data_IF_580770536304
#
_entry.id   IF_580770536304
#
_cell.length_a   1.000
_cell.length_b   1.000
_cell.length_c   1.000
_cell.angle_alpha   90.00
_cell.angle_beta   90.00
_cell.angle_gamma   90.00
#
_symmetry.space_group_name_H-M   'P 1'
#
loop_
_entity.id
_entity.type
_entity.pdbx_description
1 polymer ?
#
# COMPACT_ATOMS: atom_id res chain seq x y z
N UNK A 1 13.62 -20.84 9.07
CA UNK A 1 13.31 -19.67 8.60
C UNK A 1 12.08 -18.97 9.90
N UNK A 2 12.26 -17.75 10.21
CA UNK A 2 11.24 -17.60 10.93
C UNK A 2 10.01 -16.92 10.50
N UNK A 3 8.84 -16.80 10.85
CA UNK A 3 7.48 -17.06 10.29
C UNK A 3 7.51 -15.74 9.67
N UNK A 4 7.95 -14.35 10.40
CA UNK A 4 8.33 -13.42 9.94
C UNK A 4 9.25 -13.12 8.82
N UNK A 5 10.03 -14.08 8.75
CA UNK A 5 11.22 -13.96 7.64
C UNK A 5 10.83 -14.09 6.16
N UNK A 6 10.55 -13.79 5.26
CA UNK A 6 10.72 -13.96 3.93
C UNK A 6 11.35 -14.09 2.91
N UNK A 7 11.43 -14.43 1.37
CA UNK A 7 12.97 -14.84 0.96
C UNK A 7 12.62 -13.17 -0.05
N UNK A 8 14.01 -13.24 -0.77
CA UNK A 8 13.86 -12.15 -2.18
C UNK A 8 13.00 -12.50 -3.09
N UNK A 9 12.32 -13.77 -3.45
CA UNK A 9 11.60 -14.15 -4.39
C UNK A 9 9.86 -13.88 -4.29
N UNK A 10 9.13 -13.53 -2.81
CA UNK A 10 8.04 -14.03 -2.09
C UNK A 10 8.01 -11.94 -2.01
N UNK A 11 9.16 -11.31 -1.98
CA UNK A 11 9.45 -9.85 -2.10
C UNK A 11 8.65 -9.54 -3.16
N UNK A 12 9.70 -9.91 -4.03
CA UNK A 12 9.84 -10.01 -5.59
C UNK A 12 8.20 -10.08 -6.32
N UNK A 13 7.26 -10.96 -5.69
CA UNK A 13 6.24 -11.28 -6.33
C UNK A 13 5.51 -10.92 -5.78
N UNK A 14 5.39 -9.91 -4.84
CA UNK A 14 4.56 -9.38 -4.03
C UNK A 14 4.87 -8.13 -4.87
N UNK A 15 5.90 -7.34 -5.17
CA UNK A 15 5.84 -5.95 -5.58
C UNK A 15 5.68 -5.91 -6.44
N UNK A 16 5.62 -6.84 -7.68
CA UNK A 16 5.40 -6.92 -9.52
C UNK A 16 3.88 -6.72 -9.37
N UNK A 17 3.05 -7.81 -8.33
CA UNK A 17 1.79 -7.65 -8.47
C UNK A 17 0.80 -5.98 -7.41
N UNK A 18 1.74 -5.88 -6.85
CA UNK A 18 1.60 -3.52 -6.27
C UNK A 18 1.91 -3.27 -7.63
N UNK A 19 2.52 -3.28 -8.03
CA UNK A 19 3.06 -2.47 -9.20
C UNK A 19 2.45 -2.06 -10.20
N UNK A 20 1.85 -3.64 -10.64
CA UNK A 20 1.26 -4.13 -11.19
C UNK A 20 -0.25 -3.36 -11.66
N UNK A 21 -1.09 -3.43 -10.33
CA UNK A 21 -2.58 -3.48 -9.70
C UNK A 21 -2.41 -1.47 -9.57
N UNK A 22 -1.55 -0.83 -9.35
CA UNK A 22 -1.25 0.42 -8.83
C UNK A 22 -0.88 1.46 -9.86
N UNK A 23 0.02 0.76 -10.88
CA UNK A 23 -0.73 1.56 -12.10
C UNK A 23 -0.76 1.32 -13.38
N UNK A 24 -2.09 0.56 -13.24
CA UNK A 24 -3.11 -0.05 -13.70
C UNK A 24 -4.10 1.41 -14.39
N UNK A 25 -4.67 2.02 -15.97
CA UNK A 25 -5.39 2.89 -16.12
C UNK A 25 -4.55 4.30 -15.64
N UNK A 26 -3.41 4.41 -15.19
CA UNK A 26 -2.31 5.49 -15.15
C UNK A 26 -1.75 5.75 -16.18
N UNK A 27 -1.26 7.13 -16.34
CA UNK A 27 -0.32 7.48 -17.18
C UNK A 27 0.92 8.83 -16.26
N UNK A 28 1.74 8.72 -17.36
CA UNK A 28 2.67 9.26 -16.85
C UNK A 28 2.60 10.86 -16.86
N UNK A 29 3.21 11.70 -16.48
CA UNK A 29 3.38 13.33 -16.26
C UNK A 29 4.30 13.63 -17.05
N UNK A 30 4.06 14.81 -18.13
CA UNK A 30 5.85 15.80 -17.76
C UNK A 30 6.07 16.23 -16.47
N UNK A 31 5.35 16.81 -15.66
CA UNK A 31 5.87 17.82 -14.13
C UNK A 31 4.98 16.57 -13.39
N UNK A 32 5.65 15.37 -13.02
CA UNK A 32 5.13 14.76 -11.54
C UNK A 32 5.09 15.18 -10.61
N UNK A 33 3.91 15.19 -9.96
CA UNK A 33 3.58 15.90 -8.26
C UNK A 33 3.35 14.45 -7.50
N UNK A 34 4.05 14.61 -6.20
CA UNK A 34 3.89 13.68 -5.64
C UNK A 34 3.53 14.33 -3.93
N UNK A 35 2.41 14.08 -3.38
CA UNK A 35 2.07 14.62 -1.86
C UNK A 35 2.35 14.19 -0.44
N UNK A 36 2.84 13.87 -0.05
CA UNK A 36 3.37 13.56 1.29
C UNK A 36 2.15 14.42 2.43
N UNK A 37 1.40 12.95 3.05
CA UNK A 37 0.55 13.24 3.71
C UNK A 37 1.09 13.22 5.53
N UNK A 38 0.47 14.41 6.25
CA UNK A 38 0.71 13.95 7.56
C UNK A 38 -0.31 14.36 8.36
N UNK A 39 -0.51 13.95 9.67
CA UNK A 39 -1.32 13.91 10.28
C UNK A 39 -1.54 13.06 11.32
N UNK A 40 -2.03 12.86 13.16
CA UNK A 40 -2.75 12.04 13.57
C UNK A 40 -3.48 11.10 13.18
N UNK A 41 -3.51 9.59 13.69
CA UNK A 41 -4.79 8.68 13.54
C UNK A 41 -5.99 9.43 13.57
N UNK A 42 -6.93 9.21 12.76
CA UNK A 42 -8.28 9.51 13.09
C UNK A 42 -8.72 11.01 12.60
N UNK A 43 -7.38 11.22 12.01
CA UNK A 43 -7.40 13.26 11.66
C UNK A 43 -8.34 12.97 10.22
N UNK A 44 -8.74 12.14 9.45
CA UNK A 44 -9.31 12.20 8.20
C UNK A 44 -8.62 12.37 6.79
N UNK A 45 -7.08 11.60 7.14
CA UNK A 45 -6.48 11.99 5.68
C UNK A 45 -6.91 11.02 4.67
N UNK A 46 -7.95 10.27 4.77
CA UNK A 46 -8.60 9.36 3.61
C UNK A 46 -9.44 10.65 2.83
N UNK A 47 -9.95 11.63 3.70
CA UNK A 47 -10.28 12.44 2.85
C UNK A 47 -9.70 13.41 2.02
N UNK A 48 -8.34 13.43 2.21
CA UNK A 48 -7.55 14.10 1.45
C UNK A 48 -7.38 13.37 0.24
N UNK A 49 -7.34 11.62 0.34
CA UNK A 49 -7.35 10.73 -1.05
C UNK A 49 -8.50 10.81 -2.13
N UNK A 50 -9.38 11.07 -1.28
CA UNK A 50 -10.53 11.09 -2.06
C UNK A 50 -10.71 12.68 -2.83
N UNK A 51 -10.34 13.98 -2.56
CA UNK A 51 -10.15 15.25 -2.95
C UNK A 51 -8.83 15.16 -4.20
N UNK A 52 -7.79 14.32 -3.80
CA UNK A 52 -6.45 14.21 -4.57
C UNK A 52 -7.22 13.85 -5.65
N UNK A 53 -7.73 12.31 -5.11
CA UNK A 53 -8.43 11.44 -6.60
C UNK A 53 -9.24 12.07 -7.74
N UNK A 54 -10.17 12.88 -7.25
CA UNK A 54 -10.57 13.75 -8.14
C UNK A 54 -10.13 14.88 -8.66
N UNK A 55 -9.11 15.35 -8.00
CA UNK A 55 -8.34 16.75 -8.66
C UNK A 55 -7.86 16.04 -9.88
N UNK A 56 -7.01 14.96 -9.74
CA UNK A 56 -6.34 14.26 -10.65
C UNK A 56 -6.98 13.07 -11.26
N UNK A 57 -8.23 13.33 -11.85
CA UNK A 57 -9.17 12.57 -12.51
C UNK A 57 -8.77 11.18 -12.46
N UNK A 58 -8.41 10.55 -11.20
CA UNK A 58 -7.72 9.48 -11.05
C UNK A 58 -6.67 8.81 -11.71
N UNK A 59 -5.85 9.60 -12.12
CA UNK A 59 -4.46 9.55 -12.52
C UNK A 59 -3.67 9.85 -11.49
N UNK A 60 -3.84 9.46 -10.26
CA UNK A 60 -2.90 9.42 -8.59
C UNK A 60 -2.68 8.00 -8.27
N UNK A 61 -1.51 7.95 -7.59
CA UNK A 61 -1.04 6.47 -7.26
C UNK A 61 -1.71 6.82 -5.46
N UNK A 62 -2.12 6.09 -5.16
CA UNK A 62 -1.46 5.93 -3.62
C UNK A 62 -1.31 4.83 -2.91
N UNK A 63 -0.16 5.59 -2.41
CA UNK A 63 0.48 4.49 -1.60
C UNK A 63 0.50 4.70 -0.71
N UNK A 64 -0.19 2.86 0.22
CA UNK A 64 0.00 3.05 1.83
C UNK A 64 0.32 2.04 2.57
N UNK A 65 1.27 2.03 2.91
CA UNK A 65 1.97 1.13 4.08
C UNK A 65 1.29 0.18 4.46
N UNK A 66 0.54 0.66 5.29
CA UNK A 66 -0.07 -0.12 5.66
C UNK A 66 -0.91 -1.34 5.28
N UNK A 67 -1.75 -1.14 3.72
CA UNK A 67 -2.18 -2.23 3.38
C UNK A 67 -1.33 -3.03 2.86
N UNK A 68 0.05 -2.64 2.76
CA UNK A 68 1.28 -3.69 2.44
C UNK A 68 1.22 -5.01 3.31
N UNK A 69 0.90 -4.69 4.65
CA UNK A 69 1.33 -5.96 5.82
C UNK A 69 0.50 -6.95 5.25
N UNK A 70 -0.50 -7.31 4.77
CA UNK A 70 -1.26 -8.51 4.50
C UNK A 70 -0.72 -8.92 3.17
N UNK A 71 0.32 -8.18 2.23
CA UNK A 71 1.00 -8.93 1.30
C UNK A 71 2.03 -10.31 1.80
N UNK A 72 2.39 -10.04 3.09
CA UNK A 72 3.83 -10.70 3.71
C UNK A 72 3.32 -12.29 3.17
N UNK A 73 3.80 -13.13 2.80
CA UNK A 73 3.53 -14.81 2.67
C UNK A 73 3.05 -15.25 3.44
N UNK A 74 3.29 -15.19 4.95
CA UNK A 74 2.63 -15.76 6.18
C UNK A 74 1.73 -14.96 6.84
N UNK A 75 1.07 -13.81 6.44
CA UNK A 75 0.25 -13.00 7.12
C UNK A 75 -1.01 -13.47 8.01
N UNK A 76 -1.38 -14.44 7.75
CA UNK A 76 -2.48 -15.35 8.63
C UNK A 76 -1.77 -16.03 9.38
N UNK A 77 -0.43 -16.71 9.41
CA UNK A 77 0.36 -17.31 10.05
C UNK A 77 0.23 -16.16 11.32
N UNK A 78 0.95 -15.26 10.38
CA UNK A 78 1.52 -13.94 11.67
C UNK A 78 0.54 -13.44 12.76
N UNK A 79 -0.92 -13.63 11.98
CA UNK A 79 -2.37 -13.36 12.48
C UNK A 79 -3.11 -14.12 13.51
N UNK A 80 -2.51 -15.27 13.43
CA UNK A 80 -3.03 -16.42 14.59
C UNK A 80 -1.79 -16.36 15.37
N UNK A 81 -0.96 -16.46 15.43
CA UNK A 81 0.00 -16.31 16.36
C UNK A 81 0.47 -15.26 17.47
N UNK A 82 -0.08 -14.02 16.66
CA UNK A 82 0.21 -12.52 17.31
C UNK A 82 -1.08 -11.54 17.44
N UNK A 83 -2.60 -12.06 17.05
CA UNK A 83 -3.68 -11.40 16.75
C UNK A 83 -4.18 -10.69 17.80
N UNK A 84 -4.80 -10.07 17.72
CA UNK A 84 -5.68 -9.24 18.81
C UNK A 84 -6.13 -10.45 19.38
N UNK A 85 -6.73 -11.76 19.91
CA UNK A 85 -7.56 -13.10 19.65
C UNK A 85 -6.37 -13.84 20.42
N UNK A 86 -5.59 -13.58 20.05
CA UNK A 86 -3.94 -14.71 20.50
C UNK A 86 -3.41 -14.12 21.91
#
# INVERSE_FOLDING_TARGET
MKLEEFSQDNFEQASKRLIRSLTRGKTTSSHPKAILLGGQSGAGKTTIHRIKQREFQGNIIIIDGDSYRSFHPNYLGLQEKYGKDS
#
